data_IF_289335475597
#
_entry.id   IF_289335475597
#
_cell.length_a   1.000
_cell.length_b   1.000
_cell.length_c   1.000
_cell.angle_alpha   90.00
_cell.angle_beta   90.00
_cell.angle_gamma   90.00
#
_symmetry.space_group_name_H-M   'P 1'
#
loop_
_entity.id
_entity.type
_entity.pdbx_description
1 polymer ?
#
# COMPACT_ATOMS: atom_id res chain seq x y z
N UNK A 1 6.19 -7.71 -7.62
CA UNK A 1 4.45 -7.39 -6.68
C UNK A 1 3.60 -6.56 -7.37
N UNK A 2 3.39 -5.90 -8.30
CA UNK A 2 2.44 -5.06 -8.52
C UNK A 2 1.57 -5.71 -10.15
N UNK A 3 2.91 -5.99 -10.63
CA UNK A 3 2.26 -6.47 -11.77
C UNK A 3 1.47 -7.79 -11.62
N UNK A 4 2.03 -8.93 -10.98
CA UNK A 4 1.47 -10.19 -10.65
C UNK A 4 0.04 -10.00 -10.14
N UNK A 5 -0.08 -8.91 -9.25
CA UNK A 5 -1.53 -8.01 -8.55
C UNK A 5 -2.50 -7.88 -9.91
N UNK A 6 -1.84 -7.11 -10.60
CA UNK A 6 -2.71 -7.00 -11.99
C UNK A 6 -3.04 -7.81 -13.17
N UNK A 7 -2.80 -8.99 -12.87
CA UNK A 7 -2.50 -10.26 -13.94
C UNK A 7 -3.56 -11.06 -12.49
N UNK A 8 -3.16 -10.97 -11.35
CA UNK A 8 -4.41 -11.86 -10.58
C UNK A 8 -6.27 -11.04 -10.67
N UNK A 9 -6.01 -9.51 -10.64
CA UNK A 9 -7.07 -8.89 -10.55
C UNK A 9 -7.46 -8.44 -11.76
N UNK A 10 -7.21 -8.68 -13.23
CA UNK A 10 -7.45 -8.58 -14.59
C UNK A 10 -8.85 -8.73 -14.60
N UNK A 11 -9.71 -8.41 -15.51
CA UNK A 11 -11.02 -8.77 -15.99
C UNK A 11 -10.71 -9.51 -17.84
N UNK A 12 -10.85 -11.19 -17.56
CA UNK A 12 -10.24 -11.47 -18.90
C UNK A 12 -11.25 -11.82 -19.78
N UNK A 13 -12.85 -11.50 -19.15
CA UNK A 13 -13.80 -11.51 -20.47
C UNK A 13 -13.86 -10.11 -21.12
N UNK A 14 -13.19 -8.79 -20.75
CA UNK A 14 -12.99 -7.59 -20.96
C UNK A 14 -11.76 -7.75 -22.10
N UNK A 15 -11.79 -6.93 -23.60
CA UNK A 15 -11.29 -6.26 -24.13
C UNK A 15 -10.16 -5.29 -23.41
N UNK A 16 -8.57 -5.63 -23.78
CA UNK A 16 -7.93 -4.45 -23.62
C UNK A 16 -6.52 -5.71 -22.94
N UNK A 17 -5.56 -4.98 -22.50
CA UNK A 17 -4.77 -5.49 -21.93
C UNK A 17 -4.04 -4.88 -20.33
N UNK A 18 -3.16 -5.47 -19.77
CA UNK A 18 -2.80 -4.77 -18.71
C UNK A 18 -1.47 -4.04 -18.91
N UNK A 19 -1.66 -2.34 -18.61
CA UNK A 19 -0.62 -1.58 -19.51
C UNK A 19 0.19 -1.25 -17.96
N UNK A 20 1.71 -0.53 -18.49
CA UNK A 20 2.63 -0.58 -17.82
C UNK A 20 3.31 0.47 -18.18
N UNK A 21 3.33 1.86 -17.62
CA UNK A 21 4.13 2.89 -17.99
C UNK A 21 4.92 3.39 -17.15
N UNK A 22 5.73 4.14 -17.71
CA UNK A 22 6.92 4.51 -16.71
C UNK A 22 7.18 5.61 -17.53
N UNK A 23 7.18 7.28 -16.33
CA UNK A 23 7.69 8.05 -17.15
C UNK A 23 8.06 9.15 -15.86
N UNK A 24 8.23 10.83 -16.37
CA UNK A 24 8.92 11.46 -15.56
C UNK A 24 7.99 11.30 -14.38
N UNK A 25 6.52 11.63 -14.31
CA UNK A 25 5.76 11.87 -13.50
C UNK A 25 5.73 10.29 -12.35
N UNK A 26 6.13 9.25 -12.38
CA UNK A 26 5.80 8.48 -11.98
C UNK A 26 5.58 7.00 -12.91
N UNK A 27 5.10 6.14 -12.01
CA UNK A 27 5.06 4.38 -12.42
C UNK A 27 3.37 4.32 -12.65
N UNK A 28 2.44 4.18 -13.72
CA UNK A 28 1.13 3.81 -13.81
C UNK A 28 0.97 2.01 -14.32
N UNK A 29 0.05 1.60 -13.44
CA UNK A 29 -0.38 0.45 -13.73
C UNK A 29 -1.69 0.51 -13.97
N UNK A 30 -2.10 0.08 -15.37
CA UNK A 30 -3.70 -0.04 -15.74
C UNK A 30 -3.95 -1.37 -16.01
N UNK A 31 -5.22 -1.95 -15.13
CA UNK A 31 -6.18 -3.11 -15.63
C UNK A 31 -7.29 -3.26 -15.72
N UNK A 32 -7.67 -4.16 -17.03
CA UNK A 32 -8.59 -3.63 -17.34
C UNK A 32 -10.00 -4.61 -16.30
N UNK A 33 -10.89 -4.10 -16.03
CA UNK A 33 -12.24 -4.56 -15.03
C UNK A 33 -12.02 -3.62 -13.67
N UNK A 34 -13.23 -3.04 -13.50
CA UNK A 34 -12.92 -2.28 -11.89
C UNK A 34 -12.68 -2.92 -10.89
N UNK A 35 -12.85 -1.83 -9.58
CA UNK A 35 -12.22 -2.52 -8.69
C UNK A 35 -13.57 -3.94 -8.25
N UNK A 36 -13.26 -5.42 -7.13
CA UNK A 36 -14.47 -6.15 -7.12
C UNK A 36 -15.38 -5.62 -5.61
N UNK A 37 -16.85 -6.57 -6.14
CA UNK A 37 -17.39 -6.31 -5.40
C UNK A 37 -17.16 -6.10 -4.23
N UNK A 38 -17.37 -5.03 -3.53
CA UNK A 38 -17.39 -5.00 -2.17
C UNK A 38 -15.84 -4.24 -1.46
N UNK A 39 -15.27 -3.86 -3.00
CA UNK A 39 -13.58 -2.99 -2.65
C UNK A 39 -13.56 -1.70 -3.50
N UNK A 40 -13.07 -0.73 -2.67
CA UNK A 40 -13.37 0.72 -3.09
C UNK A 40 -11.81 1.20 -3.14
N UNK A 41 -11.53 2.16 -3.34
CA UNK A 41 -10.00 3.06 -2.81
C UNK A 41 -10.22 3.23 -1.41
N UNK A 42 -11.07 3.35 -0.88
CA UNK A 42 -11.01 3.76 0.50
C UNK A 42 -11.27 2.84 1.41
N UNK A 43 -11.18 1.49 0.75
CA UNK A 43 -10.70 0.28 1.77
C UNK A 43 -10.21 -1.15 1.26
N UNK A 44 -9.26 -0.60 0.35
CA UNK A 44 -8.38 -1.53 -0.59
C UNK A 44 -7.25 -2.10 1.20
N UNK A 45 -7.05 -1.30 2.16
CA UNK A 45 -6.00 -1.98 2.99
C UNK A 45 -6.69 -3.08 4.03
N UNK A 46 -8.12 -2.52 4.12
CA UNK A 46 -9.16 -3.54 5.00
C UNK A 46 -10.21 -3.96 4.24
N UNK A 47 -10.60 -4.02 2.77
CA UNK A 47 -11.19 -5.40 2.48
C UNK A 47 -10.57 -6.65 2.51
N UNK A 48 -11.30 -7.88 2.72
CA UNK A 48 -10.93 -9.07 2.74
C UNK A 48 -10.06 -9.52 0.91
N UNK A 49 -9.62 -9.96 1.32
CA UNK A 49 -8.27 -10.86 -0.13
C UNK A 49 -9.40 -11.45 -0.68
N UNK A 50 -9.65 -10.37 -1.91
CA UNK A 50 -10.07 -11.28 -3.05
C UNK A 50 -9.59 -11.46 -4.40
N UNK A 51 -9.42 -12.51 -4.66
CA UNK A 51 -9.16 -12.80 -6.04
C UNK A 51 -10.53 -12.61 -7.19
N UNK A 52 -10.15 -11.51 -8.54
CA UNK A 52 -10.72 -11.95 -9.76
C UNK A 52 -10.77 -13.40 -10.04
N UNK A 53 -9.49 -13.67 -10.31
CA UNK A 53 -8.72 -15.30 -11.12
C UNK A 53 -8.33 -16.28 -9.98
N UNK A 54 -9.26 -16.30 -9.07
CA UNK A 54 -8.58 -17.49 -8.07
C UNK A 54 -7.86 -18.50 -8.33
N UNK A 55 -7.77 -19.41 -9.70
CA UNK A 55 -7.04 -20.32 -10.14
C UNK A 55 -5.68 -19.82 -10.55
N UNK A 56 -5.90 -18.65 -11.08
CA UNK A 56 -4.41 -17.79 -11.88
C UNK A 56 -3.76 -17.56 -9.91
N UNK A 57 -4.22 -17.10 -9.64
CA UNK A 57 -3.74 -16.88 -8.06
C UNK A 57 -3.09 -17.95 -7.42
N UNK A 58 -3.63 -19.39 -7.45
CA UNK A 58 -3.34 -20.23 -7.34
C UNK A 58 -1.83 -20.82 -7.67
N UNK A 59 -2.23 -20.63 -9.20
CA UNK A 59 -0.81 -21.13 -9.85
C UNK A 59 0.53 -20.28 -9.36
N UNK A 60 0.10 -19.06 -9.59
CA UNK A 60 1.50 -17.92 -9.37
C UNK A 60 1.19 -18.04 -8.07
N UNK A 61 1.38 -18.35 -7.12
CA UNK A 61 1.32 -18.79 -5.82
C UNK A 61 2.09 -20.27 -5.46
N UNK A 62 1.88 -21.17 -6.53
CA UNK A 62 2.84 -22.27 -6.51
C UNK A 62 4.14 -22.37 -7.14
N UNK A 63 4.04 -21.16 -7.92
CA UNK A 63 5.03 -21.00 -8.95
C UNK A 63 6.03 -20.10 -8.03
N UNK A 64 5.59 -19.41 -6.64
CA UNK A 64 6.73 -18.52 -6.26
C UNK A 64 6.45 -17.17 -6.19
N UNK A 65 5.67 -17.08 -6.94
CA UNK A 65 5.29 -15.48 -7.73
C UNK A 65 4.63 -13.96 -6.91
N UNK A 66 3.63 -15.18 -6.01
CA UNK A 66 2.48 -14.22 -5.05
C UNK A 66 3.21 -14.82 -3.89
N UNK A 67 3.28 -13.91 -2.87
CA UNK A 67 3.21 -13.92 -1.23
C UNK A 67 2.11 -14.92 -0.57
N UNK A 68 2.64 -15.62 0.04
CA UNK A 68 1.93 -16.54 0.99
C UNK A 68 0.50 -16.26 1.83
N UNK A 69 0.17 -14.68 2.32
CA UNK A 69 -0.17 -13.79 2.74
C UNK A 69 -1.57 -13.19 2.38
N UNK A 70 -1.49 -13.01 0.83
CA UNK A 70 -2.07 -12.67 0.21
C UNK A 70 -2.30 -10.88 -0.02
N UNK A 71 -1.54 -10.37 1.06
CA UNK A 71 -1.44 -8.84 1.10
C UNK A 71 -0.95 -7.50 0.14
N UNK A 72 -1.07 -8.19 -1.09
CA UNK A 72 -0.44 -7.65 -2.43
C UNK A 72 -0.29 -5.55 -2.04
N UNK A 73 -1.60 -5.55 -1.85
CA UNK A 73 -2.01 -3.99 -1.94
C UNK A 73 -0.89 -3.33 -0.62
N UNK A 74 -0.80 -4.29 0.84
CA UNK A 74 -0.10 -3.89 2.31
C UNK A 74 1.27 -3.84 1.60
N UNK A 75 1.40 -4.86 0.28
CA UNK A 75 3.02 -4.65 0.14
C UNK A 75 3.30 -3.60 -0.65
N UNK A 76 2.37 -3.13 -1.60
CA UNK A 76 2.66 -1.86 -2.86
C UNK A 76 2.56 -0.64 -2.02
N UNK A 77 1.95 -0.22 -0.68
CA UNK A 77 1.62 0.68 0.12
C UNK A 77 3.35 0.84 1.02
N UNK A 78 3.61 -0.65 1.77
CA UNK A 78 4.78 -0.76 2.81
C UNK A 78 5.98 0.03 1.98
N UNK A 79 6.18 -0.93 0.35
CA UNK A 79 7.26 -0.39 -0.63
C UNK A 79 7.25 0.81 -1.28
N UNK A 80 6.36 1.72 -1.45
CA UNK A 80 6.04 3.04 -1.77
C UNK A 80 6.78 3.80 -0.62
N UNK A 81 6.01 3.76 0.75
CA UNK A 81 6.56 4.60 1.71
C UNK A 81 8.18 4.27 2.77
N UNK A 82 8.25 2.96 2.41
CA UNK A 82 9.77 2.21 2.81
C UNK A 82 10.94 3.42 1.59
N UNK A 83 10.26 3.32 0.58
CA UNK A 83 11.46 3.82 -0.37
C UNK A 83 11.37 5.86 -0.56
N UNK A 84 10.41 6.02 0.44
CA UNK A 84 10.46 7.42 0.87
C UNK A 84 9.53 8.30 0.00
N UNK A 85 8.92 7.31 -0.94
CA UNK A 85 7.52 7.80 -1.32
C UNK A 85 5.85 8.18 -0.94
N UNK A 86 5.14 8.61 -1.79
CA UNK A 86 3.89 8.90 -1.37
C UNK A 86 3.03 7.40 -1.42
N UNK A 87 1.84 8.04 -1.16
CA UNK A 87 0.71 6.93 -0.78
C UNK A 87 0.75 6.51 -2.60
N UNK A 88 0.29 5.52 -2.84
CA UNK A 88 -0.22 4.61 -4.12
C UNK A 88 -1.93 5.43 -4.84
N UNK A 89 -1.69 5.81 -5.53
CA UNK A 89 -2.92 6.63 -5.90
C UNK A 89 -3.64 5.63 -6.95
N UNK A 90 -5.21 5.19 -6.21
CA UNK A 90 -5.88 5.15 -6.90
C UNK A 90 -6.91 5.80 -7.75
N UNK A 91 -7.16 6.99 -7.70
CA UNK A 91 -8.38 7.93 -7.63
C UNK A 91 -8.86 7.87 -8.90
N UNK A 92 -7.98 7.58 -10.16
CA UNK A 92 -8.16 7.66 -11.07
C UNK A 92 -8.97 6.52 -11.98
N UNK A 93 -9.32 5.03 -11.14
CA UNK A 93 -9.56 4.43 -11.17
C UNK A 93 -11.62 4.26 -11.68
N UNK A 94 -12.29 3.46 -12.02
CA UNK A 94 -13.79 3.38 -12.54
C UNK A 94 -14.17 2.11 -12.63
N UNK A 95 -15.37 1.76 -13.30
CA UNK A 95 -15.86 0.73 -13.73
C UNK A 95 -15.14 -0.27 -14.50
N UNK A 96 -14.26 0.31 -15.67
CA UNK A 96 -13.97 -0.05 -16.95
C UNK A 96 -12.41 -0.82 -16.29
N UNK A 97 -11.50 0.02 -15.48
CA UNK A 97 -10.43 -0.23 -15.42
C UNK A 97 -9.68 0.15 -13.92
N UNK A 98 -9.07 -0.30 -13.65
CA UNK A 98 -8.77 -0.56 -11.88
C UNK A 98 -7.07 0.46 -12.49
N UNK A 99 -6.82 1.91 -11.68
CA UNK A 99 -5.45 2.83 -12.20
C UNK A 99 -4.37 2.81 -11.22
N UNK A 100 -3.37 2.34 -11.08
CA UNK A 100 -2.70 2.60 -9.94
C UNK A 100 -1.54 3.20 -10.15
N UNK A 101 -1.45 4.46 -9.58
CA UNK A 101 -0.35 5.70 -9.92
C UNK A 101 0.89 5.64 -8.76
N UNK A 102 1.80 5.27 -9.09
CA UNK A 102 3.32 5.81 -8.01
C UNK A 102 3.88 7.15 -8.45
N UNK A 103 4.12 7.86 -7.86
CA UNK A 103 4.28 8.82 -8.15
C UNK A 103 5.93 9.09 -7.81
N UNK A 104 6.77 9.76 -9.01
CA UNK A 104 7.83 9.54 -8.99
C UNK A 104 8.29 10.78 -7.91
N UNK A 105 9.19 10.64 -6.75
CA UNK A 105 9.64 11.45 -5.62
C UNK A 105 11.10 11.46 -5.57
N UNK A 106 11.20 12.46 -5.07
CA UNK A 106 12.83 12.60 -4.85
C UNK A 106 12.71 11.85 -3.10
N UNK A 107 13.50 10.86 -2.84
CA UNK A 107 13.82 10.24 -2.01
C UNK A 107 13.93 11.48 -0.44
N UNK A 108 13.32 11.42 0.65
CA UNK A 108 13.55 11.93 1.70
C UNK A 108 14.74 10.71 2.36
N UNK A 109 15.64 10.95 2.33
CA UNK A 109 17.15 10.02 2.61
C UNK A 109 16.74 9.54 4.38
N UNK A 110 16.64 10.66 4.65
CA UNK A 110 16.74 10.95 6.57
C UNK A 110 15.65 9.94 7.18
N UNK A 111 14.53 10.33 6.26
CA UNK A 111 13.41 9.32 6.65
C UNK A 111 13.72 7.13 5.86
N UNK A 112 14.02 7.16 4.87
CA UNK A 112 14.07 6.02 4.41
C UNK A 112 15.42 5.18 5.88
N UNK A 113 16.62 6.01 5.72
CA UNK A 113 17.70 5.44 6.93
C UNK A 113 16.87 5.37 8.05
N UNK A 114 15.92 6.11 8.34
CA UNK A 114 15.23 6.28 9.83
C UNK A 114 14.35 4.56 9.83
N UNK A 115 13.96 4.29 8.77
CA UNK A 115 12.89 3.27 8.65
C UNK A 115 13.98 1.88 8.68
N UNK A 116 15.10 2.03 7.43
CA UNK A 116 16.06 0.72 7.53
C UNK A 116 16.93 0.37 8.73
N UNK A 117 16.78 1.67 9.48
CA UNK A 117 17.55 1.47 10.53
C UNK A 117 16.85 0.65 11.68
N UNK A 118 15.41 0.90 11.85
CA UNK A 118 14.40 0.16 12.69
C UNK A 118 14.16 -1.17 12.18
N UNK A 119 13.63 -1.76 10.80
CA UNK A 119 13.64 -2.52 10.44
C UNK A 119 14.95 -3.70 10.80
N UNK A 120 16.51 -2.95 10.52
CA UNK A 120 17.68 -4.09 11.15
C UNK A 120 17.62 -4.04 12.41
N UNK A 121 16.77 -3.21 13.23
CA UNK A 121 17.06 -3.73 14.41
C UNK A 121 16.06 -4.84 14.96
N UNK A 122 15.13 -4.48 14.25
CA UNK A 122 13.40 -5.57 14.70
C UNK A 122 13.87 -6.76 13.92
N UNK A 123 14.88 -6.98 13.03
CA UNK A 123 14.76 -8.15 12.08
C UNK A 123 14.09 -8.58 11.58
N UNK A 124 12.95 -7.50 10.99
CA UNK A 124 11.41 -7.74 10.51
C UNK A 124 11.25 -6.49 9.67
N UNK A 125 10.40 -6.32 8.64
CA UNK A 125 9.95 -5.19 8.33
C UNK A 125 8.42 -4.15 9.12
N UNK A 126 8.89 -3.26 8.93
CA UNK A 126 7.69 -2.30 9.90
C UNK A 126 6.63 -3.12 9.29
N UNK A 127 5.52 -2.48 10.41
CA UNK A 127 3.57 -2.79 9.45
C UNK A 127 3.19 -2.27 8.32
N UNK A 128 2.66 -2.01 7.80
CA UNK A 128 2.30 -1.16 6.67
C UNK A 128 1.47 -0.21 7.36
N UNK A 129 1.16 -0.50 8.68
CA UNK A 129 0.18 0.67 9.19
C UNK A 129 0.89 1.65 10.27
N UNK A 130 1.95 1.11 10.58
CA UNK A 130 3.47 1.70 11.29
C UNK A 130 4.34 2.98 10.15
N UNK A 131 3.77 2.27 8.71
CA UNK A 131 4.76 3.18 7.45
C UNK A 131 3.72 4.07 7.08
N UNK A 132 2.17 3.89 7.41
CA UNK A 132 1.27 5.04 7.04
C UNK A 132 1.22 6.15 7.85
N UNK A 133 1.11 5.45 9.48
CA UNK A 133 1.21 6.50 10.22
C UNK A 133 2.75 7.52 9.99
N UNK A 134 3.70 7.08 10.31
CA UNK A 134 4.97 7.73 10.03
C UNK A 134 5.16 8.67 8.24
N UNK A 135 4.42 8.14 7.37
CA UNK A 135 4.63 8.91 6.32
C UNK A 135 3.32 9.73 6.27
N UNK A 136 2.48 9.61 7.31
CA UNK A 136 1.85 10.70 7.74
C UNK A 136 1.83 12.09 8.69
N UNK A 137 2.78 11.44 9.55
CA UNK A 137 3.59 12.80 10.54
C UNK A 137 4.80 13.53 9.89
N UNK A 138 5.25 12.51 8.76
CA UNK A 138 6.27 13.47 7.69
C UNK A 138 5.58 14.47 7.16
N UNK A 139 4.41 14.71 6.83
CA UNK A 139 4.08 15.45 5.94
C UNK A 139 3.25 16.48 6.52
N UNK A 140 2.76 16.06 7.66
CA UNK A 140 1.83 16.90 8.52
C UNK A 140 2.33 17.34 9.68
N UNK A 141 3.45 16.86 9.73
CA UNK A 141 4.54 16.97 11.72
C UNK A 141 3.91 16.86 12.75
N UNK A 142 2.09 16.89 12.83
CA UNK A 142 1.39 16.67 14.46
C UNK A 142 0.00 16.36 14.23
N UNK A 143 -0.53 15.27 14.31
CA UNK A 143 -1.46 15.25 14.12
C UNK A 143 -2.22 14.52 15.49
N UNK A 144 -3.59 14.68 15.45
CA UNK A 144 -4.58 14.04 16.48
C UNK A 144 -5.01 12.37 15.94
N UNK A 145 -5.38 11.39 17.29
CA UNK A 145 -5.37 10.31 16.63
C UNK A 145 -7.01 10.14 15.66
N UNK A 146 -7.51 11.28 15.51
CA UNK A 146 -8.74 11.47 14.79
C UNK A 146 -8.37 11.51 13.80
N UNK A 147 -7.16 12.80 13.09
CA UNK A 147 -6.91 13.06 11.77
C UNK A 147 -5.91 11.94 11.51
N UNK A 148 -5.05 10.77 12.12
CA UNK A 148 -4.53 9.94 11.26
C UNK A 148 -5.78 9.19 11.22
N UNK A 149 -6.83 8.68 12.11
CA UNK A 149 -7.65 7.64 11.11
C UNK A 149 -8.83 8.26 10.04
N UNK A 150 -8.93 9.74 9.84
CA UNK A 150 -9.63 10.46 8.77
C UNK A 150 -8.14 10.10 7.54
N UNK A 151 -7.23 10.76 7.82
CA UNK A 151 -6.11 10.82 6.38
C UNK A 151 -5.92 9.68 5.73
N UNK A 152 -5.91 8.31 6.93
CA UNK A 152 -5.50 6.91 6.55
C UNK A 152 -6.82 6.08 5.79
N UNK A 153 -7.94 6.19 6.26
CA UNK A 153 -8.92 5.44 6.19
C UNK A 153 -9.29 4.14 7.10
N UNK A 154 -8.17 4.10 7.86
CA UNK A 154 -8.03 2.89 8.98
C UNK A 154 -8.84 2.98 10.09
N UNK A 155 -9.30 1.67 10.64
CA UNK A 155 -9.70 1.75 12.25
C UNK A 155 -9.27 2.38 13.31
N UNK A 156 -9.74 2.95 14.59
CA UNK A 156 -9.16 3.52 15.66
C UNK A 156 -8.08 2.54 16.01
N UNK A 157 -8.76 1.40 16.53
CA UNK A 157 -7.98 0.26 16.83
C UNK A 157 -6.56 0.09 15.96
N UNK A 158 -6.16 0.06 14.83
CA UNK A 158 -5.17 -0.10 14.20
C UNK A 158 -4.59 1.04 14.35
N UNK A 159 -4.86 2.16 14.05
CA UNK A 159 -4.00 3.55 14.43
C UNK A 159 -3.61 3.21 15.75
N UNK A 160 -4.22 2.90 16.42
CA UNK A 160 -3.53 2.97 18.11
C UNK A 160 -2.47 2.20 18.23
N UNK A 161 -3.01 1.07 18.19
CA UNK A 161 -1.75 -0.50 17.27
C UNK A 161 -0.26 0.01 17.51
N UNK A 162 -0.70 0.93 16.01
CA UNK A 162 0.78 1.22 15.01
C UNK A 162 1.16 2.45 15.77
N UNK A 163 0.44 3.57 16.41
CA UNK A 163 1.14 4.76 17.17
C UNK A 163 1.73 4.19 18.53
N UNK A 164 1.38 3.03 18.92
CA UNK A 164 2.13 2.44 20.18
C UNK A 164 3.54 1.66 20.22
N UNK A 165 3.58 1.04 18.74
CA UNK A 165 4.65 0.34 18.31
C UNK A 165 6.02 1.23 18.35
N UNK A 166 5.17 2.46 17.61
CA UNK A 166 6.02 3.77 16.90
C UNK A 166 6.46 4.05 17.51
N UNK A 167 6.38 4.57 18.81
CA UNK A 167 6.38 5.16 20.32
C UNK A 167 7.25 4.90 21.13
N UNK A 168 7.25 3.04 21.41
CA UNK A 168 7.75 2.31 22.06
C UNK A 168 9.27 2.25 21.25
N UNK A 169 9.05 2.05 20.03
CA UNK A 169 10.41 2.29 19.32
C UNK A 169 11.46 3.43 19.44
N UNK A 170 10.30 4.66 19.62
CA UNK A 170 11.10 5.67 19.82
C UNK A 170 11.21 6.63 18.77
N UNK A 171 10.30 6.14 17.15
CA UNK A 171 10.16 7.22 16.31
C UNK A 171 9.31 7.95 16.21
N UNK A 172 8.12 8.19 17.18
CA UNK A 172 7.30 9.02 17.49
C UNK A 172 6.98 9.51 18.78
N UNK A 173 6.76 10.39 19.35
CA UNK A 173 6.44 10.71 20.67
C UNK A 173 4.71 11.26 20.67
N UNK A 174 4.56 11.07 21.80
CA UNK A 174 2.81 10.98 22.20
C UNK A 174 2.65 12.26 23.23
N UNK A 175 1.97 12.98 22.64
CA UNK A 175 1.27 14.22 23.75
C UNK A 175 0.28 13.21 24.02
N UNK A 176 0.71 13.77 26.11
CA UNK A 176 -0.13 13.38 27.04
C UNK A 176 -1.18 13.97 26.70
#
# INVERSE_FOLDING_TARGET
>A
SDLINAFCHRDYARMGSVRFLVDDDGLTIANPGGFIEGVSEDNLLTAQPRSRNPQLALILKAAGYVERTGRGVDTIYAGSIAAGGSFPDYSQSSAEEVILFLRRVVPDEAFVTMIGDEERRRGAPLPVWSLIVLSLLREHRRLTMVQLCDFSHLEHRRIVSAVENLVEAGLVEGDR
#
